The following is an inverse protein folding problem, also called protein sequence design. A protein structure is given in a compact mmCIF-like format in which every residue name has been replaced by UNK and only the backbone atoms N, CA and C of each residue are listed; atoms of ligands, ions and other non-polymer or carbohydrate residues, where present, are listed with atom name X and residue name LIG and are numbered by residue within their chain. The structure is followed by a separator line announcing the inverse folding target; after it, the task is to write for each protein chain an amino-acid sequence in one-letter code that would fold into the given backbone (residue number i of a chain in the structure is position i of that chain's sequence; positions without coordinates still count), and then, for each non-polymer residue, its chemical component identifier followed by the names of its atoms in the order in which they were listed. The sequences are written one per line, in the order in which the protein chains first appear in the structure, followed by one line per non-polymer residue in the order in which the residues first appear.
data_IF_872103896390
#
_entry.id   IF_872103896390
#
_cell.length_a   1.000
_cell.length_b   1.000
_cell.length_c   1.000
_cell.angle_alpha   90.00
_cell.angle_beta   90.00
_cell.angle_gamma   90.00
#
_symmetry.space_group_name_H-M   'P 1'
#
loop_
_entity.id
_entity.type
_entity.pdbx_description
1 polymer ?
#
# COMPACT_ATOMS: atom_id res chain seq x y z
N UNK A 1 14.13 4.53 -32.10
CA UNK A 1 13.11 5.36 -31.28
C UNK A 1 11.72 5.25 -32.31
N UNK A 2 10.73 3.91 -31.44
CA UNK A 2 9.91 3.51 -32.17
C UNK A 2 8.62 4.61 -31.69
N UNK A 3 8.15 4.58 -33.57
CA UNK A 3 7.13 5.74 -33.99
C UNK A 3 5.77 5.32 -32.42
N UNK A 4 5.54 4.59 -31.74
CA UNK A 4 5.13 3.62 -30.60
C UNK A 4 5.14 5.04 -29.32
N UNK A 5 6.04 6.16 -29.68
CA UNK A 5 6.76 6.47 -27.46
C UNK A 5 5.61 8.29 -28.25
N UNK A 6 5.22 8.58 -29.13
CA UNK A 6 4.84 9.93 -29.80
C UNK A 6 3.41 10.25 -29.46
N UNK A 7 2.71 9.42 -28.98
CA UNK A 7 1.13 9.56 -29.04
C UNK A 7 0.64 9.76 -27.07
N UNK A 8 1.57 9.77 -26.54
CA UNK A 8 1.60 10.07 -25.29
C UNK A 8 1.57 11.05 -24.50
N UNK A 9 1.52 12.27 -25.32
CA UNK A 9 2.35 13.81 -24.91
C UNK A 9 1.37 14.71 -25.47
N UNK A 10 0.25 15.21 -25.03
CA UNK A 10 0.07 16.61 -25.80
C UNK A 10 0.54 17.66 -25.12
N UNK A 11 1.29 17.75 -26.41
CA UNK A 11 2.81 19.32 -26.79
C UNK A 11 1.85 20.76 -26.59
N UNK A 12 1.90 21.50 -25.77
CA UNK A 12 1.74 22.97 -25.83
C UNK A 12 2.43 23.69 -26.16
N UNK A 13 2.30 24.87 -27.11
CA UNK A 13 2.78 25.75 -27.42
C UNK A 13 3.44 26.18 -26.29
N UNK A 14 3.77 26.28 -25.55
CA UNK A 14 4.68 26.87 -24.26
C UNK A 14 5.70 25.54 -23.88
N UNK A 15 5.82 24.16 -24.27
CA UNK A 15 7.12 23.48 -24.13
C UNK A 15 6.45 22.21 -22.97
N UNK A 16 5.21 22.83 -22.46
CA UNK A 16 4.64 21.96 -21.34
C UNK A 16 3.88 20.55 -22.11
N UNK A 17 4.67 19.58 -21.26
CA UNK A 17 3.96 18.13 -21.86
C UNK A 17 3.18 17.58 -20.88
N UNK A 18 1.86 17.13 -20.71
CA UNK A 18 0.85 16.51 -20.09
C UNK A 18 1.02 15.20 -20.57
N UNK A 19 1.10 14.15 -19.61
CA UNK A 19 0.28 12.45 -19.48
C UNK A 19 -1.00 13.05 -19.41
N UNK A 20 -2.09 12.46 -20.33
CA UNK A 20 -3.44 12.48 -19.93
C UNK A 20 -3.79 11.51 -18.85
N UNK A 21 -4.45 12.06 -18.11
CA UNK A 21 -4.51 11.38 -16.94
C UNK A 21 -5.21 9.91 -16.85
N UNK A 22 -5.53 9.64 -18.36
CA UNK A 22 -6.02 8.60 -18.22
C UNK A 22 -4.93 7.24 -19.12
N UNK A 23 -3.81 7.70 -19.03
CA UNK A 23 -3.16 7.14 -20.12
C UNK A 23 -1.61 6.48 -19.24
N UNK A 24 -1.93 6.72 -17.84
CA UNK A 24 -1.34 6.28 -16.58
C UNK A 24 -1.56 5.12 -15.99
N UNK A 25 -1.05 3.69 -15.89
CA UNK A 25 -1.44 2.68 -15.03
C UNK A 25 -1.75 2.64 -13.70
N UNK A 26 -3.27 2.42 -13.82
CA UNK A 26 -3.78 2.70 -12.02
C UNK A 26 -3.12 1.44 -11.43
N UNK A 27 -3.21 1.41 -10.12
CA UNK A 27 -2.47 0.56 -8.71
C UNK A 27 -2.91 -0.58 -9.08
N UNK A 28 -4.68 -0.77 -9.58
CA UNK A 28 -4.97 -1.94 -10.01
C UNK A 28 -4.13 -3.01 -10.91
N UNK A 29 -4.44 -2.12 -12.35
CA UNK A 29 -3.26 -2.70 -13.26
C UNK A 29 -1.77 -2.85 -13.29
N UNK A 30 -1.48 -2.27 -12.01
CA UNK A 30 0.04 -2.38 -11.48
C UNK A 30 -0.17 -3.49 -11.00
N UNK A 31 -0.76 -3.93 -9.80
CA UNK A 31 -1.16 -5.25 -9.14
C UNK A 31 -1.31 -6.07 -9.86
N UNK A 32 -2.28 -6.30 -10.97
CA UNK A 32 -2.52 -7.26 -11.90
C UNK A 32 -1.11 -7.57 -12.97
N UNK A 33 -0.95 -6.63 -12.95
CA UNK A 33 0.55 -6.84 -13.90
C UNK A 33 1.54 -7.74 -13.13
N UNK A 34 1.98 -6.92 -12.01
CA UNK A 34 2.84 -7.94 -11.44
C UNK A 34 2.62 -9.40 -10.42
N UNK A 35 1.51 -9.71 -10.39
CA UNK A 35 0.53 -10.99 -10.19
C UNK A 35 0.96 -11.84 -11.52
N UNK A 36 0.94 -11.23 -12.84
CA UNK A 36 0.81 -12.20 -14.31
C UNK A 36 2.41 -12.08 -14.27
N UNK A 37 3.11 -11.58 -13.89
CA UNK A 37 4.74 -12.00 -13.39
C UNK A 37 4.66 -13.20 -12.59
N UNK A 38 4.68 -12.99 -11.57
CA UNK A 38 4.37 -14.13 -10.31
C UNK A 38 3.32 -14.46 -9.58
N UNK A 39 2.78 -15.00 -10.44
CA UNK A 39 1.23 -15.75 -10.15
C UNK A 39 0.99 -16.24 -8.49
N UNK A 40 2.49 -17.22 -8.39
CA UNK A 40 2.46 -18.33 -7.31
C UNK A 40 2.99 -17.07 -6.01
N UNK A 41 2.38 -16.84 -4.75
CA UNK A 41 2.45 -16.74 -4.05
C UNK A 41 2.87 -17.17 -2.81
N UNK A 42 3.53 -16.89 -1.19
CA UNK A 42 3.39 -17.91 -0.16
C UNK A 42 2.76 -16.51 0.78
N UNK A 43 1.86 -16.71 1.48
CA UNK A 43 1.58 -15.73 2.90
C UNK A 43 2.74 -16.22 3.76
N UNK A 44 2.33 -15.37 4.61
CA UNK A 44 3.10 -14.93 6.08
C UNK A 44 2.60 -16.45 7.11
N UNK A 45 1.84 -16.96 6.47
CA UNK A 45 1.32 -17.82 7.43
C UNK A 45 1.87 -19.79 6.94
N UNK A 46 2.69 -19.55 5.70
CA UNK A 46 3.01 -20.51 4.69
C UNK A 46 2.50 -21.18 3.37
N UNK A 47 1.13 -20.23 3.38
CA UNK A 47 -0.14 -21.01 2.72
C UNK A 47 0.52 -20.01 1.01
N UNK A 48 0.34 -21.36 0.35
CA UNK A 48 0.66 -21.20 -0.89
C UNK A 48 -0.78 -20.19 -1.80
N UNK A 49 -0.86 -19.39 -2.57
CA UNK A 49 -1.92 -19.53 -3.51
C UNK A 49 -1.30 -19.34 -4.92
N UNK A 50 -2.35 -19.45 -5.61
CA UNK A 50 -1.82 -19.48 -7.08
C UNK A 50 -2.70 -18.91 -7.66
N UNK A 51 -2.43 -17.42 -8.70
CA UNK A 51 -3.66 -16.13 -8.95
C UNK A 51 -3.61 -17.21 -10.32
N UNK A 52 -4.94 -16.77 -10.73
CA UNK A 52 -5.90 -17.34 -12.45
C UNK A 52 -5.94 -15.76 -13.00
N UNK A 53 -5.93 -15.45 -14.32
CA UNK A 53 -6.14 -14.83 -14.93
C UNK A 53 -7.27 -15.03 -15.69
N UNK A 54 -8.09 -15.35 -15.97
CA UNK A 54 -9.44 -15.79 -16.81
C UNK A 54 -9.85 -14.37 -18.13
N UNK A 55 -9.77 -15.32 -18.98
CA UNK A 55 -10.22 -13.77 -20.39
C UNK A 55 -11.64 -13.54 -19.59
N UNK A 56 -11.11 -11.66 -19.88
CA UNK A 56 -11.82 -10.73 -20.36
C UNK A 56 -13.17 -10.89 -21.64
N UNK A 57 -14.36 -10.83 -21.16
CA UNK A 57 -15.45 -10.16 -22.69
C UNK A 57 -14.69 -8.92 -22.87
N UNK A 58 -15.42 -9.05 -24.45
CA UNK A 58 -15.24 -7.47 -25.04
C UNK A 58 -15.89 -6.11 -24.35
N UNK A 59 -15.57 -5.29 -24.45
CA UNK A 59 -16.56 -4.28 -23.93
C UNK A 59 -16.23 -3.30 -24.55
N UNK A 60 -17.40 -2.48 -24.39
CA UNK A 60 -17.11 -1.32 -25.37
C UNK A 60 -16.74 0.09 -24.63
N UNK A 61 -16.74 0.31 -23.75
CA UNK A 61 -16.34 1.65 -22.55
C UNK A 61 -14.80 1.34 -22.51
N UNK A 62 -14.21 2.67 -22.97
CA UNK A 62 -12.84 2.71 -23.13
C UNK A 62 -12.16 3.07 -21.61
N UNK A 63 -13.09 3.00 -20.35
CA UNK A 63 -12.54 2.99 -19.23
C UNK A 63 -13.40 2.46 -18.18
N UNK A 64 -12.70 1.94 -17.13
CA UNK A 64 -13.07 1.28 -15.96
C UNK A 64 -14.14 2.19 -15.06
N UNK A 65 -15.05 1.67 -14.43
CA UNK A 65 -16.03 2.27 -13.86
C UNK A 65 -15.24 2.97 -12.66
N UNK A 66 -14.50 1.62 -11.71
CA UNK A 66 -13.69 1.67 -10.59
C UNK A 66 -12.28 2.53 -10.91
N UNK A 67 -11.71 1.79 -11.44
CA UNK A 67 -10.41 2.25 -11.04
C UNK A 67 -9.95 4.13 -12.05
N UNK A 68 -10.75 3.69 -13.06
CA UNK A 68 -11.06 4.90 -14.08
C UNK A 68 -9.77 4.50 -15.57
N UNK A 69 -8.76 3.55 -15.38
CA UNK A 69 -7.25 2.98 -16.07
C UNK A 69 -8.52 2.56 -17.40
N UNK A 70 -7.94 2.38 -18.86
CA UNK A 70 -8.13 1.79 -19.89
C UNK A 70 -8.51 0.79 -19.75
N UNK A 71 -10.02 -0.12 -20.39
CA UNK A 71 -10.31 -0.94 -20.39
C UNK A 71 -9.69 -1.56 -21.70
N UNK A 72 -9.47 -0.99 -22.72
CA UNK A 72 -8.37 -1.78 -23.87
C UNK A 72 -9.32 -2.85 -24.72
N UNK A 73 -10.21 -2.29 -24.56
CA UNK A 73 -11.79 -3.53 -25.67
C UNK A 73 -12.30 -4.44 -24.61
N UNK A 74 -11.66 -4.74 -23.59
CA UNK A 74 -11.83 -5.80 -22.50
C UNK A 74 -12.33 -5.79 -20.98
N UNK A 75 -13.50 -5.94 -20.70
CA UNK A 75 -14.33 -5.49 -19.68
C UNK A 75 -15.45 -6.63 -19.11
N UNK A 76 -15.50 -6.57 -17.50
CA UNK A 76 -16.91 -7.21 -17.45
C UNK A 76 -17.97 -6.36 -17.45
N UNK A 77 -19.25 -6.41 -17.39
CA UNK A 77 -20.22 -5.32 -17.22
C UNK A 77 -20.66 -5.15 -15.79
N UNK A 78 -20.35 -4.13 -15.23
CA UNK A 78 -20.58 -3.62 -13.61
C UNK A 78 -21.76 -4.36 -12.79
N UNK A 79 -22.95 -4.61 -13.36
CA UNK A 79 -23.40 -4.68 -12.44
C UNK A 79 -23.21 -6.57 -12.07
N UNK A 80 -22.22 -7.33 -13.55
CA UNK A 80 -21.96 -8.46 -12.89
C UNK A 80 -20.68 -8.69 -11.73
N UNK A 81 -19.82 -7.61 -11.92
CA UNK A 81 -18.66 -7.70 -10.88
C UNK A 81 -18.90 -6.71 -9.38
N UNK A 82 -19.56 -5.92 -9.33
CA UNK A 82 -19.48 -5.02 -8.40
C UNK A 82 -21.44 -5.55 -7.92
N UNK A 83 -21.30 -6.46 -6.68
CA UNK A 83 -22.31 -6.86 -6.20
C UNK A 83 -23.55 -5.80 -5.15
N UNK A 84 -24.51 -5.87 -5.33
CA UNK A 84 -25.31 -5.14 -4.55
C UNK A 84 -25.14 -4.50 -2.96
N UNK A 85 -24.15 -5.79 -2.25
CA UNK A 85 -23.94 -5.18 -1.44
C UNK A 85 -22.72 -4.67 -1.24
N UNK A 86 -22.36 -4.09 -2.70
CA UNK A 86 -21.09 -2.87 -2.18
C UNK A 86 -21.39 -1.92 -1.78
N UNK A 87 -21.40 -0.90 -0.94
CA UNK A 87 -21.66 0.29 -0.26
C UNK A 87 -20.69 1.71 -1.25
N UNK A 88 -19.38 0.92 -1.50
CA UNK A 88 -18.42 1.99 -1.65
C UNK A 88 -18.63 2.74 -3.23
N UNK A 89 -19.92 2.78 -3.53
CA UNK A 89 -20.32 3.39 -4.64
C UNK A 89 -19.36 5.08 -5.06
N UNK A 90 -19.48 5.56 -3.75
CA UNK A 90 -18.94 6.68 -4.19
C UNK A 90 -16.92 6.65 -4.52
N UNK A 91 -16.29 5.36 -4.23
CA UNK A 91 -14.83 5.38 -5.02
C UNK A 91 -14.66 5.59 -6.30
N UNK A 92 -15.74 5.16 -7.36
CA UNK A 92 -15.68 5.19 -8.66
C UNK A 92 -15.27 6.18 -9.19
N UNK A 93 -14.24 6.14 -10.29
CA UNK A 93 -13.45 7.05 -10.45
C UNK A 93 -13.78 7.55 -12.30
N UNK A 94 -14.58 6.94 -13.10
CA UNK A 94 -15.10 7.00 -14.54
C UNK A 94 -16.41 6.57 -14.10
N UNK A 95 -17.73 7.26 -13.42
CA UNK A 95 -19.20 6.91 -13.02
C UNK A 95 -19.89 6.60 -14.34
N UNK A 96 -19.99 7.21 -15.65
CA UNK A 96 -20.01 7.17 -16.96
C UNK A 96 -20.29 5.65 -17.34
N UNK A 97 -19.22 4.66 -16.85
CA UNK A 97 -18.74 3.60 -17.25
C UNK A 97 -19.90 2.37 -17.13
N UNK A 98 -19.73 1.85 -17.71
CA UNK A 98 -20.90 0.16 -17.13
C UNK A 98 -19.86 -0.95 -17.22
N UNK A 99 -18.56 -0.75 -17.33
CA UNK A 99 -18.06 -1.88 -17.46
C UNK A 99 -16.64 -1.80 -16.24
N UNK A 100 -16.08 -3.29 -16.14
CA UNK A 100 -14.92 -3.19 -15.43
C UNK A 100 -14.39 -3.77 -15.74
N UNK A 101 -12.62 -3.35 -15.78
CA UNK A 101 -11.51 -3.65 -16.14
C UNK A 101 -11.22 -5.25 -16.00
N UNK A 102 -10.55 -5.50 -16.37
CA UNK A 102 -9.73 -7.57 -15.87
C UNK A 102 -9.21 -7.13 -14.68
N UNK A 103 -8.18 -5.88 -14.64
CA UNK A 103 -7.31 -5.67 -12.96
C UNK A 103 -8.63 -5.67 -12.38
N UNK A 104 -9.89 -4.49 -12.44
CA UNK A 104 -10.38 -4.41 -11.18
C UNK A 104 -10.97 -5.83 -10.96
N UNK A 105 -11.48 -6.66 -11.89
CA UNK A 105 -12.44 -7.72 -11.84
C UNK A 105 -11.61 -8.76 -11.40
N UNK A 106 -10.36 -8.85 -11.28
CA UNK A 106 -9.42 -10.59 -11.15
C UNK A 106 -9.36 -9.51 -9.23
N UNK A 107 -9.01 -8.66 -9.58
CA UNK A 107 -9.02 -7.68 -7.88
C UNK A 107 -9.84 -7.70 -7.19
N UNK A 108 -10.98 -7.46 -7.34
CA UNK A 108 -12.40 -8.10 -6.44
C UNK A 108 -12.66 -9.60 -6.48
N UNK A 109 -12.31 -10.51 -7.39
CA UNK A 109 -12.29 -11.77 -6.88
C UNK A 109 -11.45 -12.15 -5.87
N UNK A 110 -10.35 -11.76 -6.07
CA UNK A 110 -9.44 -12.38 -5.09
C UNK A 110 -9.12 -11.95 -3.47
N UNK A 111 -9.86 -12.30 -2.36
CA UNK A 111 -10.09 -12.37 -1.13
C UNK A 111 -8.13 -12.35 -0.21
N UNK A 112 -7.81 -12.54 -1.00
CA UNK A 112 -6.62 -12.64 -0.42
C UNK A 112 -5.65 -11.10 -0.79
N UNK A 113 -6.17 -10.20 -1.78
CA UNK A 113 -5.81 -9.15 -1.72
C UNK A 113 -6.41 -8.04 -0.96
N UNK A 114 -7.85 -8.43 -0.08
CA UNK A 114 -8.65 -7.91 0.81
C UNK A 114 -7.83 -8.13 2.15
N UNK A 115 -7.36 -9.40 2.31
CA UNK A 115 -7.19 -9.99 3.81
C UNK A 115 -5.36 -9.90 4.12
N UNK A 116 -4.61 -9.60 3.09
CA UNK A 116 -3.89 -9.76 3.28
C UNK A 116 -2.91 -8.28 2.78
N UNK A 117 -2.01 -7.70 3.39
CA UNK A 117 -1.23 -6.28 2.97
C UNK A 117 -0.16 -6.90 1.65
N UNK A 118 0.05 -5.99 0.93
CA UNK A 118 0.56 -6.43 -0.47
C UNK A 118 1.96 -5.17 -1.11
N UNK A 119 2.76 -5.37 -0.99
CA UNK A 119 3.85 -5.29 -1.51
C UNK A 119 3.44 -5.65 -3.65
N UNK A 120 3.83 -5.10 -4.32
CA UNK A 120 3.87 -4.69 -5.92
C UNK A 120 4.69 -3.99 -6.76
N UNK A 121 5.54 -5.17 -7.04
CA UNK A 121 7.01 -4.06 -7.57
C UNK A 121 6.91 -4.79 -9.29
N UNK A 122 8.19 -3.99 -10.06
CA UNK A 122 7.73 -4.56 -11.12
C UNK A 122 8.56 -5.76 -11.88
N UNK A 123 8.53 -6.38 -10.70
CA UNK A 123 9.26 -7.96 -10.37
C UNK A 123 7.85 -8.75 -10.12
N UNK A 124 7.31 -8.77 -9.51
CA UNK A 124 5.77 -9.44 -8.75
C UNK A 124 5.03 -8.89 -7.53
N UNK A 125 3.93 -9.60 -7.30
CA UNK A 125 3.72 -9.10 -6.27
C UNK A 125 3.62 -10.06 -4.84
N UNK A 126 3.62 -9.88 -3.84
CA UNK A 126 4.10 -10.23 -2.21
C UNK A 126 2.96 -9.92 -1.40
N UNK A 127 2.79 -11.30 -0.76
CA UNK A 127 2.00 -10.79 0.83
C UNK A 127 2.92 -10.86 2.14
N UNK A 128 3.35 -9.40 2.18
CA UNK A 128 4.65 -9.75 3.23
C UNK A 128 4.13 -9.83 4.81
N UNK A 129 4.83 -10.64 5.22
CA UNK A 129 4.91 -10.31 6.67
C UNK A 129 5.22 -9.54 7.77
N UNK A 130 4.70 -8.91 8.82
CA UNK A 130 5.04 -8.04 9.60
C UNK A 130 6.94 -7.55 9.44
N UNK A 131 7.98 -8.42 9.30
CA UNK A 131 8.84 -8.62 9.57
C UNK A 131 9.48 -7.71 7.92
N UNK A 132 9.05 -8.56 7.12
CA UNK A 132 9.04 -7.98 5.88
C UNK A 132 8.49 -6.52 5.22
N UNK A 133 7.41 -6.26 6.25
CA UNK A 133 6.93 -4.76 6.03
C UNK A 133 7.62 -3.87 6.62
N UNK A 134 8.37 -4.13 7.92
CA UNK A 134 9.13 -3.48 8.45
C UNK A 134 10.37 -3.28 7.47
N UNK A 135 11.01 -4.06 7.14
CA UNK A 135 12.44 -4.19 6.08
C UNK A 135 12.26 -3.22 5.29
N UNK A 136 10.91 -3.60 4.50
CA UNK A 136 10.65 -2.56 3.02
C UNK A 136 10.34 -1.02 3.55
N UNK A 137 10.14 -0.61 4.86
CA UNK A 137 9.33 0.84 5.21
C UNK A 137 10.60 1.45 5.08
N UNK A 138 12.10 0.59 5.98
CA UNK A 138 13.36 1.21 6.10
C UNK A 138 13.93 1.21 4.77
N UNK A 139 13.85 -0.36 4.09
CA UNK A 139 14.74 -0.46 2.64
C UNK A 139 13.88 -0.37 1.86
N UNK A 140 13.30 0.26 0.94
CA UNK A 140 11.82 0.25 0.14
C UNK A 140 12.30 -0.19 -1.37
N UNK A 141 11.61 -0.76 -1.79
CA UNK A 141 12.05 -1.37 -3.70
C UNK A 141 12.41 -0.34 -4.49
N UNK A 142 13.08 -0.79 -5.48
CA UNK A 142 13.11 0.31 -6.66
C UNK A 142 11.88 0.65 -7.17
N UNK A 143 11.58 1.60 -7.39
CA UNK A 143 10.43 2.49 -8.20
C UNK A 143 10.12 1.92 -9.46
N UNK A 144 8.98 1.98 -10.08
CA UNK A 144 7.62 1.94 -9.33
C UNK A 144 7.04 0.92 -8.54
N UNK A 145 6.42 1.19 -7.20
CA UNK A 145 5.53 -0.14 -6.15
C UNK A 145 4.43 0.57 -5.77
N UNK A 146 4.08 -0.72 -5.53
CA UNK A 146 1.86 -0.03 -4.77
C UNK A 146 2.64 -0.65 -3.09
N UNK A 147 2.40 0.09 -2.47
CA UNK A 147 2.20 -0.76 -0.86
C UNK A 147 1.18 -0.59 -0.18
N UNK A 148 0.32 -1.76 0.48
CA UNK A 148 -0.92 -1.93 1.22
C UNK A 148 -0.49 -2.32 2.83
N UNK A 149 -0.73 -2.25 3.55
CA UNK A 149 -0.56 -3.06 4.55
C UNK A 149 -1.90 -2.59 5.51
N UNK A 150 -2.17 -4.19 5.60
CA UNK A 150 -3.67 -5.00 6.06
C UNK A 150 -3.57 -5.06 7.69
N UNK A 151 -4.75 -4.34 8.39
CA UNK A 151 -4.54 -4.35 10.06
C UNK A 151 -5.90 -5.39 10.00
N UNK A 152 -6.70 -5.32 9.68
CA UNK A 152 -8.08 -6.38 9.61
C UNK A 152 -8.23 -7.22 9.03
N UNK A 153 -8.04 -6.72 7.78
CA UNK A 153 -7.89 -8.47 6.26
C UNK A 153 -9.37 -8.25 5.86
N UNK A 154 -10.08 -7.17 6.57
CA UNK A 154 -11.53 -6.83 5.77
C UNK A 154 -11.59 -5.96 4.96
N UNK A 155 -10.94 -5.50 4.46
CA UNK A 155 -10.60 -3.81 3.83
C UNK A 155 -9.82 -4.08 2.37
N UNK A 156 -10.81 -3.57 0.96
CA UNK A 156 -9.83 -3.78 -0.05
C UNK A 156 -9.05 -2.04 -0.10
N UNK A 157 -7.99 -2.32 0.26
CA UNK A 157 -7.08 -1.15 0.37
C UNK A 157 -6.44 -0.86 -0.94
N UNK A 158 -6.08 -1.83 -1.70
CA UNK A 158 -5.74 -1.33 -3.10
C UNK A 158 -6.10 -0.51 -4.06
N UNK A 159 -7.43 -0.40 -4.31
CA UNK A 159 -8.20 0.42 -4.69
C UNK A 159 -7.76 1.61 -4.63
N UNK A 160 -7.30 2.13 -3.51
CA UNK A 160 -6.96 3.20 -2.55
C UNK A 160 -5.92 3.60 -2.99
N UNK A 161 -4.66 2.32 -3.11
CA UNK A 161 -3.61 2.70 -2.94
C UNK A 161 -2.53 3.47 -4.39
N UNK A 162 -1.67 4.38 -4.09
CA UNK A 162 -1.36 5.05 -5.08
C UNK A 162 0.10 3.85 -5.58
N UNK A 163 0.80 4.55 -6.96
CA UNK A 163 1.98 3.81 -7.37
C UNK A 163 2.76 4.98 -6.74
N UNK A 164 3.53 4.13 -6.32
CA UNK A 164 4.96 4.97 -6.19
C UNK A 164 6.13 5.50 -7.04
N UNK A 165 6.66 6.31 -7.34
CA UNK A 165 7.70 6.64 -8.35
C UNK A 165 8.86 6.86 -7.30
N UNK A 166 8.93 7.12 -6.11
CA UNK A 166 10.40 7.65 -5.24
C UNK A 166 10.43 6.64 -3.80
N UNK A 167 11.05 6.02 -4.01
CA UNK A 167 11.95 5.16 -2.46
C UNK A 167 12.35 5.64 -1.29
N UNK A 168 12.03 7.55 -1.23
CA UNK A 168 13.17 7.83 0.11
C UNK A 168 12.04 8.82 0.41
N UNK A 169 10.68 9.16 -0.18
CA UNK A 169 9.71 9.37 0.47
C UNK A 169 7.95 8.75 -0.23
N UNK A 170 7.50 8.35 -0.10
CA UNK A 170 6.31 7.77 -0.49
C UNK A 170 5.03 7.17 0.43
N UNK A 171 4.26 6.87 -0.42
CA UNK A 171 3.08 6.75 0.40
C UNK A 171 2.27 5.24 0.50
N UNK A 172 2.01 4.92 1.88
CA UNK A 172 1.60 3.54 1.84
C UNK A 172 -0.11 3.35 2.33
N UNK A 173 -0.92 2.83 1.81
CA UNK A 173 -2.05 2.36 2.38
C UNK A 173 -2.23 1.63 3.59
N UNK A 174 -2.09 2.14 4.85
CA UNK A 174 -2.36 1.77 6.06
C UNK A 174 -3.76 1.22 6.81
N UNK A 175 -4.69 0.05 6.40
CA UNK A 175 -5.98 0.35 6.62
C UNK A 175 -6.38 0.82 5.29
N UNK A 176 -7.29 1.73 5.83
CA UNK A 176 -8.11 3.19 4.59
C UNK A 176 -7.59 4.40 4.68
N UNK A 177 -6.52 4.86 6.07
CA UNK A 177 -5.24 5.68 5.66
C UNK A 177 -4.25 5.70 4.86
N UNK A 178 -4.04 6.80 4.17
CA UNK A 178 -3.09 6.50 3.59
C UNK A 178 -1.63 7.53 4.60
N UNK A 179 -0.28 6.50 4.59
CA UNK A 179 0.86 7.22 5.52
C UNK A 179 1.62 7.85 4.32
N UNK A 180 2.13 9.07 4.80
CA UNK A 180 3.66 9.06 3.80
C UNK A 180 4.51 8.96 5.13
N UNK A 181 5.51 8.27 4.34
CA UNK A 181 6.80 7.23 4.76
C UNK A 181 8.00 8.37 4.36
N UNK A 182 8.50 8.74 4.71
CA UNK A 182 10.17 8.81 4.58
C UNK A 182 10.48 7.68 5.47
N UNK A 183 11.58 7.01 4.67
CA UNK A 183 12.23 5.92 4.77
C UNK A 183 13.02 5.57 6.42
N UNK A 184 13.91 7.08 6.21
CA UNK A 184 14.69 7.43 6.94
C UNK A 184 14.29 8.08 8.41
N UNK A 185 13.60 8.65 8.38
CA UNK A 185 12.43 9.22 9.40
C UNK A 185 11.67 7.82 10.28
N UNK A 186 11.28 7.20 9.59
CA UNK A 186 10.79 5.88 10.05
C UNK A 186 11.88 5.05 10.51
N UNK A 187 12.85 4.72 10.11
CA UNK A 187 14.03 4.01 10.69
C UNK A 187 14.60 4.63 11.85
N UNK A 188 14.39 6.26 12.18
CA UNK A 188 14.94 6.50 13.23
C UNK A 188 13.59 6.83 14.44
N UNK A 189 12.58 6.37 14.22
CA UNK A 189 11.57 6.29 14.68
C UNK A 189 11.41 5.06 15.81
N UNK A 190 11.48 3.60 14.50
CA UNK A 190 11.24 2.91 15.02
C UNK A 190 12.21 2.33 16.18
N UNK A 191 13.92 2.55 15.56
CA UNK A 191 14.76 1.97 16.65
C UNK A 191 14.55 3.28 17.75
N UNK A 192 14.04 4.21 18.03
CA UNK A 192 13.76 4.57 19.88
C UNK A 192 12.88 4.07 19.96
N UNK A 193 11.56 3.52 19.29
CA UNK A 193 10.31 2.73 20.10
C UNK A 193 10.98 1.44 20.01
N UNK A 194 11.74 0.93 19.56
CA UNK A 194 12.27 -0.49 19.92
C UNK A 194 13.29 -0.34 21.87
N UNK A 195 14.04 0.60 21.20
CA UNK A 195 15.05 0.89 22.80
C UNK A 195 13.96 0.77 23.76
N UNK A 196 12.88 1.67 23.78
CA UNK A 196 11.84 1.74 24.89
C UNK A 196 11.05 0.33 24.91
N UNK A 197 10.76 -0.21 24.11
CA UNK A 197 10.28 -1.73 24.09
C UNK A 197 10.75 -2.92 24.49
N UNK A 198 12.12 -2.78 24.27
CA UNK A 198 13.20 -4.12 24.77
C UNK A 198 13.60 -3.49 26.01
N UNK A 199 13.66 -2.17 26.74
CA UNK A 199 13.68 -1.92 28.33
C UNK A 199 12.60 -2.27 28.86
N UNK A 200 11.41 -2.70 28.51
CA UNK A 200 10.27 -3.53 29.52
C UNK A 200 8.91 -2.44 28.87
N UNK A 201 8.45 -1.49 28.42
CA UNK A 201 8.07 -0.60 28.34
C UNK A 201 6.88 -1.33 27.09
N UNK A 202 5.82 -1.28 27.53
CA UNK A 202 4.67 -1.70 26.41
C UNK A 202 4.48 -0.82 25.44
N UNK A 203 3.98 -1.25 24.19
CA UNK A 203 3.46 -0.48 23.25
C UNK A 203 2.40 0.71 23.70
N UNK A 204 1.62 0.41 24.55
CA UNK A 204 0.37 0.64 24.98
C UNK A 204 1.29 1.92 25.63
N UNK A 205 1.99 1.91 26.52
CA UNK A 205 2.33 3.12 27.15
C UNK A 205 3.66 3.93 26.21
N UNK A 206 4.22 3.02 25.08
CA UNK A 206 5.08 3.92 23.95
C UNK A 206 3.76 4.93 22.80
N UNK A 207 2.53 4.56 22.58
CA UNK A 207 1.93 5.02 21.65
C UNK A 207 1.22 6.04 22.41
N UNK A 208 0.71 5.74 24.05
CA UNK A 208 -0.33 7.11 24.79
C UNK A 208 0.89 8.38 25.24
N UNK A 209 2.33 8.09 25.66
CA UNK A 209 3.20 8.52 26.40
C UNK A 209 2.86 8.40 27.70
N UNK A 210 2.34 7.56 28.43
CA UNK A 210 1.75 7.17 29.93
C UNK A 210 2.83 5.92 30.35
N UNK A 211 3.87 6.49 30.96
CA UNK A 211 4.65 5.18 31.17
C UNK A 211 4.92 5.47 33.18
N UNK A 212 4.71 4.40 33.45
CA UNK A 212 5.19 3.93 34.91
C UNK A 212 6.48 4.71 35.66
N UNK A 213 6.54 5.35 36.04
CA UNK A 213 7.64 6.01 37.17
C UNK A 213 8.95 4.90 37.62
N UNK A 214 8.63 3.64 38.03
CA UNK A 214 9.42 2.78 38.36
C UNK A 214 10.07 2.31 36.73
N UNK A 215 10.04 2.41 35.32
CA UNK A 215 10.37 2.05 34.68
C UNK A 215 11.13 2.84 34.20
N UNK A 216 10.49 3.68 33.97
CA UNK A 216 11.62 4.86 33.92
C UNK A 216 12.78 5.17 34.62
N UNK A 217 13.05 5.09 36.10
CA UNK A 217 13.65 4.72 36.75
C UNK A 217 14.80 3.70 36.48
N UNK A 218 14.27 2.78 36.22
CA UNK A 218 15.23 1.11 35.97
C UNK A 218 15.74 1.51 34.58
N UNK A 219 14.89 2.45 33.59
CA UNK A 219 16.15 2.65 32.47
C UNK A 219 16.72 3.95 32.31
N UNK A 220 16.97 4.83 33.58
CA UNK A 220 17.84 5.89 33.60
C UNK A 220 16.76 7.18 33.10
N UNK A 221 16.36 8.05 33.51
CA UNK A 221 16.03 9.39 33.68
C UNK A 221 16.81 9.71 32.36
N UNK A 222 17.74 10.25 32.21
CA UNK A 222 17.85 11.07 31.28
C UNK A 222 18.04 10.28 29.96
N UNK A 223 18.17 9.68 29.86
CA UNK A 223 17.80 8.07 28.43
C UNK A 223 17.04 8.04 28.28
N UNK A 224 15.74 8.29 28.86
CA UNK A 224 14.65 8.59 28.76
C UNK A 224 13.88 9.56 28.37
N UNK A 225 14.09 11.05 28.95
CA UNK A 225 13.84 12.13 27.97
C UNK A 225 14.45 12.51 27.40
N UNK A 226 15.58 12.06 26.69
CA UNK A 226 16.19 11.83 25.70
C UNK A 226 15.51 11.42 24.25
N UNK A 227 15.21 9.95 24.34
CA UNK A 227 14.17 9.43 23.40
C UNK A 227 13.02 9.81 23.33
N UNK A 228 12.23 10.27 24.71
CA UNK A 228 11.04 10.75 24.72
C UNK A 228 10.80 12.21 24.02
N UNK A 229 10.93 12.64 24.35
CA UNK A 229 11.85 14.38 23.41
C UNK A 229 11.47 13.43 22.17
N UNK A 230 12.07 12.78 21.24
CA UNK A 230 11.62 12.93 20.00
C UNK A 230 10.90 12.19 19.54
N UNK A 231 9.93 10.75 20.30
CA UNK A 231 9.09 10.79 20.09
C UNK A 231 7.77 11.27 19.96
N UNK A 232 8.14 12.58 21.46
CA UNK A 232 6.59 13.01 21.74
C UNK A 232 6.18 14.47 20.41
N UNK A 233 7.19 14.45 19.61
CA UNK A 233 6.85 15.27 18.63
C UNK A 233 6.19 14.36 17.39
N UNK A 234 6.23 12.80 17.73
CA UNK A 234 5.83 12.20 16.54
C UNK A 234 4.00 11.30 16.78
N UNK A 235 4.30 11.47 18.41
CA UNK A 235 3.08 10.83 18.72
C UNK A 235 1.80 11.23 18.39
N UNK A 236 0.69 10.55 17.87
CA UNK A 236 -0.77 10.96 17.47
C UNK A 236 -0.34 10.44 15.88
N UNK A 237 0.81 10.54 15.06
CA UNK A 237 0.62 10.54 14.04
C UNK A 237 0.29 8.76 13.80
N UNK A 238 -0.16 9.08 12.23
CA UNK A 238 -0.52 7.51 12.20
C UNK A 238 0.64 7.11 11.06
N UNK A 239 2.49 7.37 10.96
CA UNK A 239 3.43 6.98 10.86
C UNK A 239 4.15 6.52 12.38
N UNK A 240 3.74 6.93 13.19
CA UNK A 240 4.34 6.51 14.38
C UNK A 240 3.48 5.42 15.03
N UNK A 241 1.85 5.73 14.75
CA UNK A 241 1.15 4.23 15.27
C UNK A 241 1.93 2.95 14.40
N UNK A 242 2.04 3.14 13.11
CA UNK A 242 2.39 2.15 12.40
C UNK A 242 3.79 1.46 12.52
N UNK A 243 4.62 2.46 13.39
CA UNK A 243 6.24 1.67 13.83
C UNK A 243 6.10 1.58 15.14
N UNK A 244 4.59 1.83 15.91
CA UNK A 244 4.68 0.80 17.16
C UNK A 244 4.26 -0.23 16.48
N UNK A 245 3.02 -0.56 15.50
CA UNK A 245 2.29 -1.54 15.02
C UNK A 245 3.74 -2.20 14.96
N UNK A 246 4.56 -2.04 14.23
CA UNK A 246 5.88 -3.02 13.60
C UNK A 246 7.17 -3.33 14.46
N UNK A 247 7.19 -2.44 15.73
CA UNK A 247 8.35 -2.52 16.47
C UNK A 247 8.47 -3.90 17.12
N UNK A 248 9.51 -4.45 17.51
CA UNK A 248 9.61 -5.84 17.95
C UNK A 248 10.68 -5.71 19.48
N UNK A 249 10.31 -6.69 19.91
CA UNK A 249 11.45 -6.96 21.35
C UNK A 249 12.26 -7.99 20.54
N UNK A 250 14.13 -7.90 20.56
CA UNK A 250 15.04 -8.84 20.25
C UNK A 250 14.27 -9.96 21.09
N UNK A 251 14.72 -11.02 20.35
CA UNK A 251 15.31 -12.44 20.62
C UNK A 251 16.29 -12.88 21.69
N UNK A 252 16.30 -12.90 22.89
CA UNK A 252 17.53 -13.19 23.43
C UNK A 252 17.55 -14.35 23.12
#
# INVERSE_FOLDING_TARGET
MNEYENEKYVQYENGATFIRRGDKLTSMQFLYNAAKKKPRVITPSGKEIIYEFPDTPECEDARCWLCGGKTNGKGTPKKKTIKPTFTNHDIAKYPLSQSICEACTWGLANSSLRNYSILATGNGLEHPSKQQIRKYLINPPEPPFVFTIAVSGQKWLHIFAKINYNNSFFEIMYEQTPVQVNSQKFKAIIELIETLYNAGFTKDEILKGYYQAHKILAFGIEKFEKIENQLETERGSRLFELAVDLSRKEEK
#
